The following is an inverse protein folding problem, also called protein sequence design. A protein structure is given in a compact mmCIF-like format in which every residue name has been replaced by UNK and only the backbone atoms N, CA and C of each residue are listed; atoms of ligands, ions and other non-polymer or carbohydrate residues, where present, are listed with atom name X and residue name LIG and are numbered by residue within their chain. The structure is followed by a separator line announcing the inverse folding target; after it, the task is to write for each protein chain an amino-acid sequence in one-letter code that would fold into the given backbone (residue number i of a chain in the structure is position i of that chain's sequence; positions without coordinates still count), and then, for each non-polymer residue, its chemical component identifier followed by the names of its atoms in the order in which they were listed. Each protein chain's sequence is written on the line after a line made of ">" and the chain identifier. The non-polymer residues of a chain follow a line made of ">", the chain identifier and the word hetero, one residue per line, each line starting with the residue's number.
data_IF_376194955209
#
_entry.id   IF_376194955209
#
_cell.length_a   1.000
_cell.length_b   1.000
_cell.length_c   1.000
_cell.angle_alpha   90.00
_cell.angle_beta   90.00
_cell.angle_gamma   90.00
#
_symmetry.space_group_name_H-M   'P 1'
#
loop_
_entity.id
_entity.type
_entity.pdbx_description
1 polymer ?
#
# COMPACT_ATOMS: atom_id res chain seq x y z
N UNK A 1 22.72 -1.15 -20.63
CA UNK A 1 21.97 -1.72 -19.09
C UNK A 1 22.33 -0.69 -18.10
N UNK A 2 22.72 0.52 -18.06
CA UNK A 2 23.02 0.93 -16.13
C UNK A 2 21.63 2.31 -16.39
N UNK A 3 20.91 2.60 -17.29
CA UNK A 3 20.11 3.51 -17.00
C UNK A 3 18.72 2.89 -16.71
N UNK A 4 18.33 1.81 -17.13
CA UNK A 4 17.32 0.93 -16.57
C UNK A 4 17.14 0.77 -15.33
N UNK A 5 17.96 0.54 -14.26
CA UNK A 5 18.61 0.05 -13.06
C UNK A 5 18.09 1.54 -11.72
N UNK A 6 18.66 2.47 -12.94
CA UNK A 6 18.58 4.18 -12.17
C UNK A 6 17.30 4.56 -11.54
N UNK A 7 16.37 4.70 -13.05
CA UNK A 7 15.07 4.68 -12.71
C UNK A 7 14.14 4.03 -11.97
N UNK A 8 14.31 3.01 -11.89
CA UNK A 8 13.62 1.84 -11.08
C UNK A 8 13.78 2.22 -9.80
N UNK A 9 15.72 2.37 -9.25
CA UNK A 9 16.09 2.90 -7.88
C UNK A 9 15.50 4.06 -7.82
N UNK A 10 15.48 4.86 -8.15
CA UNK A 10 14.41 6.41 -8.36
C UNK A 10 13.08 6.22 -7.74
N UNK A 11 12.69 5.16 -8.78
CA UNK A 11 11.10 5.17 -8.07
C UNK A 11 10.82 4.57 -7.06
N UNK A 12 11.20 3.33 -7.03
CA UNK A 12 11.11 2.61 -5.15
C UNK A 12 11.65 3.49 -4.15
N UNK A 13 12.80 4.17 -4.35
CA UNK A 13 13.16 5.00 -3.35
C UNK A 13 12.23 6.31 -3.08
N UNK A 14 11.63 7.06 -4.06
CA UNK A 14 10.22 7.42 -3.91
C UNK A 14 9.12 6.86 -3.08
N UNK A 15 8.71 6.12 -3.67
CA UNK A 15 7.77 4.90 -3.04
C UNK A 15 7.86 4.39 -1.48
N UNK A 16 9.32 3.62 -1.44
CA UNK A 16 9.59 3.41 -0.22
C UNK A 16 9.73 4.58 0.73
N UNK A 17 10.24 5.78 0.16
CA UNK A 17 9.68 7.62 1.27
C UNK A 17 8.22 8.01 1.79
N UNK A 18 7.68 7.42 0.04
CA UNK A 18 6.49 8.03 0.74
C UNK A 18 5.66 6.72 2.22
N UNK A 19 5.86 5.60 1.78
CA UNK A 19 5.56 4.30 1.99
C UNK A 19 5.73 4.37 3.48
N UNK A 20 7.38 5.02 4.23
CA UNK A 20 7.76 4.94 5.87
C UNK A 20 6.70 6.28 5.85
N UNK A 21 6.73 7.65 5.12
CA UNK A 21 6.18 8.63 6.08
C UNK A 21 4.84 8.05 6.50
N UNK A 22 3.92 7.38 5.70
CA UNK A 22 2.43 7.16 5.87
C UNK A 22 2.54 6.47 7.13
N UNK A 23 3.37 5.17 6.96
CA UNK A 23 3.50 4.46 8.24
C UNK A 23 3.55 5.26 9.55
N UNK A 24 4.80 6.14 9.49
CA UNK A 24 5.00 6.91 10.81
C UNK A 24 3.84 7.49 10.86
N UNK A 25 2.88 8.74 10.05
CA UNK A 25 1.70 9.35 10.34
C UNK A 25 0.70 8.45 10.70
N UNK A 26 0.57 7.24 10.50
CA UNK A 26 -0.33 5.88 11.18
C UNK A 26 0.12 6.02 12.65
N UNK A 27 0.98 5.61 12.98
CA UNK A 27 1.53 5.44 14.14
C UNK A 27 1.34 6.89 15.19
N UNK A 28 2.09 7.80 14.82
CA UNK A 28 1.76 9.05 14.98
C UNK A 28 -0.21 9.28 15.61
N UNK A 29 -0.61 9.13 14.59
CA UNK A 29 -2.41 9.36 15.16
C UNK A 29 -2.49 8.40 15.63
N UNK A 30 -2.29 7.49 15.63
CA UNK A 30 -2.85 6.14 16.71
C UNK A 30 -2.60 6.31 18.00
N UNK A 31 -0.78 7.12 18.50
CA UNK A 31 -1.05 7.11 19.74
C UNK A 31 -1.55 8.64 20.16
N UNK A 32 -2.22 9.18 19.66
CA UNK A 32 -2.77 10.36 20.15
C UNK A 32 -1.98 11.69 19.76
N UNK A 33 -0.70 11.41 19.43
CA UNK A 33 -0.03 12.52 19.04
C UNK A 33 0.08 13.74 18.15
N UNK A 34 -1.20 13.10 17.19
CA UNK A 34 -1.68 13.86 16.02
C UNK A 34 -3.19 13.52 16.12
N UNK A 35 -3.71 14.67 15.90
CA UNK A 35 -5.37 14.40 15.98
C UNK A 35 -5.51 14.04 14.35
N UNK A 36 -6.76 13.18 14.35
CA UNK A 36 -7.57 12.20 13.08
C UNK A 36 -7.38 13.41 11.96
N UNK A 37 -6.23 12.47 11.02
CA UNK A 37 -5.62 13.48 9.66
C UNK A 37 -7.11 13.02 8.64
N UNK A 38 -7.49 13.47 8.14
CA UNK A 38 -8.68 13.22 7.51
C UNK A 38 -8.45 14.88 6.53
N UNK A 39 -7.77 14.23 5.19
CA UNK A 39 -7.53 15.46 3.85
C UNK A 39 -7.91 15.49 2.80
N UNK A 40 -9.08 15.47 2.49
CA UNK A 40 -9.61 15.66 0.96
C UNK A 40 -9.99 14.09 1.07
N UNK A 41 -9.50 13.44 -0.08
CA UNK A 41 -9.26 11.96 -0.52
C UNK A 41 -8.63 10.82 0.62
N UNK A 42 -8.12 11.59 1.49
CA UNK A 42 -7.48 10.85 2.43
C UNK A 42 -7.42 10.46 4.08
N UNK A 43 -7.69 9.32 4.62
CA UNK A 43 -7.68 9.48 5.81
C UNK A 43 -6.68 8.38 6.77
N UNK A 44 -6.29 8.44 7.32
CA UNK A 44 -5.25 8.00 8.31
C UNK A 44 -6.41 7.79 9.93
N UNK A 45 -6.82 6.37 9.62
CA UNK A 45 -7.35 5.61 10.75
C UNK A 45 -6.67 5.77 11.95
N UNK A 46 -7.08 6.37 12.98
CA UNK A 46 -7.03 6.14 14.40
C UNK A 46 -7.12 4.80 15.04
N UNK A 47 -7.61 4.09 14.88
CA UNK A 47 -7.92 2.53 15.26
C UNK A 47 -6.33 1.83 16.15
N UNK A 48 -6.17 1.28 16.71
CA UNK A 48 -5.69 0.42 17.37
C UNK A 48 -5.03 -1.31 15.74
N UNK A 49 -5.90 -1.19 15.08
CA UNK A 49 -5.81 -2.37 14.04
C UNK A 49 -5.80 -1.78 13.10
N UNK A 50 -6.21 -1.00 12.60
CA UNK A 50 -6.45 0.20 11.12
C UNK A 50 -5.08 0.74 11.32
N UNK A 51 -4.81 2.16 11.97
CA UNK A 51 -4.01 3.20 12.57
C UNK A 51 -2.54 1.86 13.12
N UNK A 52 -2.78 1.69 14.07
CA UNK A 52 -1.66 0.67 14.98
C UNK A 52 -0.93 0.13 14.50
N UNK A 53 -1.44 -1.10 13.69
CA UNK A 53 -1.29 -2.16 13.22
C UNK A 53 -0.81 -1.84 11.75
N UNK A 54 -1.98 -1.22 10.75
CA UNK A 54 -1.47 -1.27 9.55
C UNK A 54 -0.19 -0.05 9.63
N UNK A 55 -0.28 1.05 10.08
CA UNK A 55 1.34 1.84 10.51
C UNK A 55 2.45 1.17 10.65
N UNK A 56 2.73 -0.22 11.81
CA UNK A 56 3.42 -0.57 11.44
C UNK A 56 4.13 -1.42 10.47
N UNK A 57 3.06 -2.00 9.58
CA UNK A 57 3.33 -3.24 8.48
C UNK A 57 3.28 -2.01 7.52
N UNK A 58 2.89 -0.90 6.92
CA UNK A 58 3.27 0.47 5.86
C UNK A 58 4.73 0.98 6.46
N UNK A 59 5.11 1.08 7.60
CA UNK A 59 6.64 1.88 7.81
C UNK A 59 7.65 0.58 7.34
N UNK A 60 7.17 -1.12 7.81
CA UNK A 60 8.22 -1.68 7.56
C UNK A 60 8.30 -1.94 5.83
N UNK A 61 7.02 -2.17 5.01
CA UNK A 61 6.96 -1.79 3.94
C UNK A 61 8.04 -0.77 3.22
N UNK A 62 8.01 0.15 4.01
CA UNK A 62 8.52 2.04 3.46
C UNK A 62 10.64 0.84 3.49
N UNK A 63 10.34 1.08 4.67
CA UNK A 63 12.14 0.19 5.09
C UNK A 63 12.45 -0.55 4.26
N UNK A 64 12.01 -1.87 3.64
CA UNK A 64 12.05 -2.70 2.96
C UNK A 64 12.50 -2.12 1.65
N UNK A 65 11.33 -1.39 1.11
CA UNK A 65 11.90 -0.78 -0.45
C UNK A 65 13.42 0.01 -0.10
N UNK A 66 13.37 0.77 1.05
CA UNK A 66 14.52 1.48 1.07
C UNK A 66 16.26 0.70 1.20
N UNK A 67 15.48 -0.44 1.94
CA UNK A 67 16.75 -1.69 2.29
C UNK A 67 17.06 -2.33 0.65
N UNK A 68 16.05 -2.34 0.19
CA UNK A 68 16.32 -3.54 -1.26
C UNK A 68 17.00 -2.48 -2.07
N UNK A 69 17.20 -1.25 -2.21
CA UNK A 69 18.24 -0.37 -2.66
C UNK A 69 19.15 -0.58 -3.46
N UNK A 70 19.37 -0.80 -2.14
CA UNK A 70 21.80 -0.68 -1.93
C UNK A 70 21.99 -1.54 -3.34
N UNK A 71 21.18 -2.91 -3.53
CA UNK A 71 22.05 -3.26 -4.22
C UNK A 71 20.65 -4.05 -5.22
N UNK A 72 19.70 -3.34 -6.00
CA UNK A 72 18.82 -3.84 -6.70
C UNK A 72 19.20 -4.88 -7.85
N UNK A 73 20.29 -4.78 -8.21
CA UNK A 73 20.30 -6.27 -9.12
C UNK A 73 20.35 -7.86 -8.50
N UNK A 74 20.75 -7.31 -7.16
CA UNK A 74 21.01 -8.87 -6.33
C UNK A 74 19.23 -9.53 -5.76
N UNK A 75 19.30 -10.40 -5.70
CA UNK A 75 18.17 -11.25 -5.78
C UNK A 75 17.43 -11.36 -4.48
N UNK A 76 18.17 -11.46 -3.43
CA UNK A 76 17.68 -10.85 -1.86
C UNK A 76 17.15 -9.57 -1.85
N UNK A 77 17.99 -8.81 -2.15
CA UNK A 77 17.66 -7.13 -2.50
C UNK A 77 16.61 -6.70 -3.26
N UNK A 78 16.17 -7.37 -4.06
CA UNK A 78 14.78 -7.21 -5.22
C UNK A 78 14.02 -7.87 -4.07
N UNK A 79 13.89 -9.44 -4.15
CA UNK A 79 13.30 -9.90 -2.80
C UNK A 79 12.66 -8.69 -1.21
N UNK A 80 13.24 -7.85 -1.11
CA UNK A 80 12.69 -6.91 0.11
C UNK A 80 11.84 -6.05 -1.18
N UNK A 81 11.88 -5.73 -1.81
CA UNK A 81 10.84 -4.70 -2.86
C UNK A 81 10.02 -5.25 -2.75
N UNK A 82 10.00 -6.68 -3.23
CA UNK A 82 8.73 -7.45 -3.47
C UNK A 82 8.10 -7.70 -2.49
N UNK A 83 8.72 -7.66 -1.36
CA UNK A 83 7.87 -8.46 0.19
C UNK A 83 7.08 -5.95 0.55
N UNK A 84 8.04 -5.75 0.27
CA UNK A 84 7.43 -4.25 0.65
C UNK A 84 6.30 -3.86 -0.17
N UNK A 85 6.32 -4.82 -1.80
CA UNK A 85 5.07 -4.52 -2.06
C UNK A 85 3.35 -5.48 -1.84
N UNK A 86 4.35 -6.35 -1.24
CA UNK A 86 3.05 -7.52 -1.08
C UNK A 86 2.53 -6.82 0.68
N UNK A 87 3.29 -6.80 1.34
CA UNK A 87 2.60 -5.76 2.54
C UNK A 87 1.70 -4.92 2.78
N UNK A 88 1.69 -3.76 0.98
CA UNK A 88 0.92 -2.72 1.01
C UNK A 88 -0.22 -3.73 0.48
N UNK A 89 -0.04 -4.72 -0.41
CA UNK A 89 -1.07 -5.37 -1.20
C UNK A 89 -2.34 -5.91 0.42
N UNK A 90 -1.62 -6.68 1.06
CA UNK A 90 -2.27 -6.95 2.20
C UNK A 90 -3.18 -6.27 2.94
N UNK A 91 -2.84 -5.05 3.35
CA UNK A 91 -3.15 -3.91 4.03
C UNK A 91 -4.76 -3.49 2.81
N UNK A 92 -4.03 -3.08 2.08
CA UNK A 92 -5.50 -2.35 0.87
C UNK A 92 -6.32 -3.42 0.55
N UNK A 93 -5.67 -4.74 0.96
CA UNK A 93 -6.61 -6.17 0.08
C UNK A 93 -7.48 -6.16 1.26
N UNK A 94 -7.29 -5.92 2.96
CA UNK A 94 -8.19 -5.62 3.72
C UNK A 94 -9.36 -4.62 3.62
N UNK A 95 -8.43 -2.94 3.03
CA UNK A 95 -9.21 -2.60 3.47
C UNK A 95 -10.20 -2.43 2.13
N UNK A 96 -10.15 -2.99 1.27
CA UNK A 96 -11.07 -3.22 -0.47
C UNK A 96 -12.23 -4.26 0.29
N UNK A 97 -11.71 -5.02 1.09
CA UNK A 97 -12.67 -6.11 1.19
C UNK A 97 -13.61 -5.32 2.42
N UNK A 98 -13.01 -4.95 3.06
CA UNK A 98 -14.02 -4.44 3.97
C UNK A 98 -15.17 -2.64 3.37
N UNK A 99 -14.35 -2.17 2.36
CA UNK A 99 -15.56 -1.45 1.68
C UNK A 99 -16.59 -2.38 0.56
N UNK A 100 -16.12 -3.89 0.42
CA UNK A 100 -16.97 -4.26 -0.53
C UNK A 100 -17.87 -5.17 0.73
N UNK A 101 -17.40 -5.41 1.97
CA UNK A 101 -18.50 -6.15 2.46
C UNK A 101 -19.31 -4.65 3.15
N UNK A 102 -19.28 -3.60 3.12
CA UNK A 102 -19.62 -2.53 3.91
C UNK A 102 -21.08 -1.95 2.49
N UNK A 103 -20.77 -2.62 1.71
CA UNK A 103 -21.67 -2.16 -0.03
C UNK A 103 -22.81 -2.93 0.50
N UNK A 104 -23.10 -4.15 0.93
CA UNK A 104 -23.79 -4.92 1.43
C UNK A 104 -24.15 -4.79 2.65
N UNK A 105 -25.82 -3.85 2.66
CA UNK A 105 -26.90 -3.99 4.10
C UNK A 105 -26.90 -4.77 4.47
N UNK A 106 -26.91 -4.82 5.93
CA UNK A 106 -27.75 -6.28 6.80
C UNK A 106 -28.79 -5.39 7.97
N UNK A 107 -29.05 -6.34 7.99
CA UNK A 107 -30.57 -5.87 8.82
C UNK A 107 -31.79 -5.83 8.57
N UNK A 108 -32.47 -5.01 8.62
CA UNK A 108 -33.63 -4.37 8.42
C UNK A 108 -33.80 -3.37 7.33
N UNK A 109 -33.09 -3.90 6.37
CA UNK A 109 -32.98 -2.46 5.09
C UNK A 109 -32.43 -3.84 4.50
N UNK A 110 -32.71 -4.77 4.19
CA UNK A 110 -32.72 -5.84 3.46
C UNK A 110 -30.65 -6.47 2.85
N UNK A 111 -30.57 -7.28 2.07
CA UNK A 111 -28.94 -7.98 1.80
C UNK A 111 -28.98 -7.28 0.18
N UNK A 112 -29.54 -6.43 -0.30
CA UNK A 112 -29.36 -5.75 -1.60
C UNK A 112 -29.59 -4.24 -1.66
N UNK A 113 -28.50 -3.69 -2.16
CA UNK A 113 -28.10 -2.32 -1.94
C UNK A 113 -28.93 -1.83 -3.62
N UNK A 114 -29.04 -0.44 -3.61
CA UNK A 114 -29.28 0.27 -4.27
C UNK A 114 -28.17 0.38 -5.26
N UNK A 115 -28.03 0.82 -6.33
CA UNK A 115 -26.87 0.71 -7.09
C UNK A 115 -26.16 2.26 -7.02
N UNK A 116 -26.66 3.11 -6.36
CA UNK A 116 -26.60 4.46 -5.84
C UNK A 116 -26.04 3.84 -4.61
N UNK A 117 -26.23 3.49 -3.58
CA UNK A 117 -25.97 3.19 -2.22
C UNK A 117 -24.56 2.18 -1.85
N UNK A 118 -24.29 1.42 -3.59
CA UNK A 118 -23.39 0.63 -3.81
C UNK A 118 -21.83 1.36 -4.45
N UNK A 119 -22.19 2.71 -5.23
CA UNK A 119 -21.39 3.20 -5.50
C UNK A 119 -20.16 4.03 -4.68
N UNK A 120 -21.94 4.51 -3.61
CA UNK A 120 -21.21 5.52 -2.31
C UNK A 120 -20.48 4.88 -1.28
N UNK A 121 -20.31 3.97 -1.30
CA UNK A 121 -19.77 2.87 -0.30
C UNK A 121 -18.18 3.36 -0.79
N UNK A 122 -17.71 3.22 -2.30
CA UNK A 122 -16.83 3.47 -2.55
C UNK A 122 -16.17 4.66 -2.69
N UNK A 123 -16.48 5.49 -2.88
CA UNK A 123 -15.78 6.93 -2.49
C UNK A 123 -14.82 7.21 -1.57
N UNK A 124 -13.90 8.33 -1.79
CA UNK A 124 -13.13 8.49 -0.55
C UNK A 124 -13.47 8.78 0.72
N UNK A 125 -13.28 8.82 1.56
CA UNK A 125 -12.10 8.84 1.75
C UNK A 125 -11.18 7.66 2.12
N UNK A 126 -10.17 7.81 1.40
CA UNK A 126 -8.88 6.20 1.23
C UNK A 126 -7.64 6.21 2.68
N UNK A 127 -7.58 4.97 2.73
CA UNK A 127 -6.40 4.69 3.08
C UNK A 127 -5.13 4.89 2.75
N UNK A 128 -3.78 5.39 3.22
CA UNK A 128 -2.62 5.07 2.36
C UNK A 128 -2.20 3.76 1.71
N UNK A 129 -2.58 2.64 2.63
CA UNK A 129 -2.38 1.51 1.65
C UNK A 129 -3.36 1.18 0.45
N UNK A 130 -4.58 1.88 0.05
CA UNK A 130 -5.15 1.93 -1.06
C UNK A 130 -4.82 2.85 -1.93
N UNK A 131 -4.38 3.69 -1.30
CA UNK A 131 -3.61 4.95 -2.39
C UNK A 131 -2.50 4.71 -3.20
N UNK A 132 -1.29 3.90 -2.35
CA UNK A 132 -0.22 3.40 -3.04
C UNK A 132 -0.31 2.12 -3.20
N UNK A 133 -1.46 1.09 -3.65
CA UNK A 133 -1.54 0.21 -3.85
C UNK A 133 -1.20 0.23 -5.51
N UNK A 134 -1.91 0.96 -6.31
CA UNK A 134 -1.57 0.76 -7.95
C UNK A 134 -0.28 1.21 -8.18
N UNK A 135 0.61 2.20 -7.44
CA UNK A 135 1.95 2.53 -7.36
C UNK A 135 3.25 0.89 -7.07
N UNK A 136 2.30 0.21 -5.95
CA UNK A 136 2.98 -0.67 -5.46
C UNK A 136 3.05 -1.96 -7.00
N UNK A 137 1.83 -2.08 -7.68
CA UNK A 137 1.47 -2.97 -8.53
C UNK A 137 2.85 -3.01 -9.62
N UNK A 138 3.49 -1.87 -9.54
CA UNK A 138 4.75 -1.94 -10.63
C UNK A 138 5.59 -2.71 -10.86
N UNK A 139 5.93 -3.74 -9.80
CA UNK A 139 6.66 -4.22 -9.30
C UNK A 139 6.73 -6.20 -10.17
N UNK A 140 5.32 -6.12 -10.03
CA UNK A 140 5.18 -7.50 -11.19
C UNK A 140 5.43 -6.99 -12.46
N UNK A 141 5.89 -5.89 -13.10
CA UNK A 141 6.46 -5.62 -13.97
C UNK A 141 8.01 -5.72 -14.45
N UNK A 142 8.65 -5.42 -13.14
CA UNK A 142 10.03 -5.83 -12.86
C UNK A 142 10.86 -7.48 -12.54
N UNK A 143 9.36 -8.10 -11.74
CA UNK A 143 9.56 -9.46 -11.64
C UNK A 143 9.41 -10.02 -13.34
N UNK A 144 8.68 -9.99 -14.10
CA UNK A 144 8.28 -10.56 -15.35
C UNK A 144 9.32 -10.17 -15.94
N UNK A 145 10.05 -9.43 -16.43
CA UNK A 145 10.82 -8.41 -16.45
C UNK A 145 12.31 -9.13 -16.64
N UNK A 146 12.61 -9.08 -15.35
CA UNK A 146 13.83 -10.08 -14.78
C UNK A 146 13.70 -11.67 -15.16
N UNK A 147 12.47 -12.05 -14.70
CA UNK A 147 12.51 -14.00 -15.60
C UNK A 147 12.58 -13.91 -16.69
N UNK A 148 11.93 -13.19 -17.96
CA UNK A 148 12.55 -13.03 -19.41
C UNK A 148 13.73 -13.08 -19.60
N UNK A 149 15.04 -12.35 -18.94
CA UNK A 149 16.35 -11.84 -18.64
C UNK A 149 17.14 -13.33 -18.83
N UNK A 150 16.54 -13.94 -17.55
CA UNK A 150 17.22 -15.07 -17.35
C UNK A 150 17.21 -16.47 -18.09
N UNK A 151 15.69 -16.23 -18.74
CA UNK A 151 15.43 -17.36 -19.92
C UNK A 151 16.40 -17.51 -20.78
N UNK A 152 17.24 -16.09 -21.05
CA UNK A 152 17.99 -15.76 -22.40
C UNK A 152 19.15 -15.96 -22.24
N UNK A 153 19.78 -15.94 -20.70
CA UNK A 153 21.46 -16.54 -20.62
C UNK A 153 21.24 -17.76 -20.76
#
# INVERSE_FOLDING_TARGET
>A
MAEKSSLAVFYFAVLGLLTAAFGIAYLLVTIGMVDEFSYSILEIPGDMFGGGWGGIVLLSAGLFYLMGLRDFNEIHQFGKIVMASILIWLLAGCDIFATITESIPGGDEGWFNTLSGFIETYYPPYTPAVLLLPFSLIVIYYIYNRNTKEEKE
#
